data_IF_228640783881
#
_entry.id   IF_228640783881
#
_cell.length_a   1.000
_cell.length_b   1.000
_cell.length_c   1.000
_cell.angle_alpha   90.00
_cell.angle_beta   90.00
_cell.angle_gamma   90.00
#
_symmetry.space_group_name_H-M   'P 1'
#
loop_
_entity.id
_entity.type
_entity.pdbx_description
1 polymer ?
#
# COMPACT_ATOMS: atom_id res chain seq x y z
N UNK A 1 -4.09 5.43 1.17
CA UNK A 1 -5.22 5.17 1.29
C UNK A 1 -5.84 5.28 2.76
N UNK A 2 -6.73 6.34 2.68
CA UNK A 2 -8.25 6.27 3.36
C UNK A 2 -9.28 5.69 3.22
N UNK A 3 -9.81 5.56 4.41
CA UNK A 3 -11.09 4.40 4.41
C UNK A 3 -11.89 4.21 3.52
N UNK A 4 -12.38 5.85 2.86
CA UNK A 4 -13.21 5.63 1.96
C UNK A 4 -12.03 5.05 0.37
N UNK A 5 -10.99 5.70 0.17
CA UNK A 5 -10.43 5.35 -0.86
C UNK A 5 -10.27 3.49 -0.56
N UNK A 6 -10.00 2.99 0.54
CA UNK A 6 -9.91 1.19 0.27
C UNK A 6 -11.24 0.61 -0.15
N UNK A 7 -12.53 1.54 0.41
CA UNK A 7 -13.94 0.94 0.18
C UNK A 7 -14.31 1.22 -0.81
N UNK A 8 -13.73 1.95 -1.85
CA UNK A 8 -13.86 1.98 -3.43
C UNK A 8 -13.43 0.70 -3.86
N UNK A 9 -11.71 0.85 -3.93
CA UNK A 9 -11.24 -0.56 -4.42
C UNK A 9 -11.66 -2.00 -3.46
N UNK A 10 -11.49 -2.25 -2.32
CA UNK A 10 -11.51 -3.68 -2.20
C UNK A 10 -13.44 -4.11 -1.66
N UNK A 11 -14.17 -2.76 -1.35
CA UNK A 11 -15.52 -2.93 -1.35
C UNK A 11 -16.17 -3.03 0.05
N UNK A 12 -17.17 -2.79 0.70
CA UNK A 12 -17.68 -2.03 1.40
C UNK A 12 -16.64 -2.68 2.77
N UNK A 13 -16.64 -3.98 3.23
CA UNK A 13 -16.19 -4.90 4.01
C UNK A 13 -14.57 -4.39 4.45
N UNK A 14 -13.90 -3.18 3.58
CA UNK A 14 -12.38 -3.20 3.83
C UNK A 14 -12.51 -1.31 3.94
N UNK A 15 -11.67 -1.07 4.98
CA UNK A 15 -10.36 -1.72 5.75
C UNK A 15 -11.35 -2.33 7.39
N UNK A 16 -10.32 -3.04 7.44
CA UNK A 16 -10.93 -3.95 8.87
C UNK A 16 -10.14 -2.91 10.40
N UNK A 17 -9.04 -2.34 9.99
CA UNK A 17 -8.34 -1.12 10.67
C UNK A 17 -8.56 0.03 9.73
N UNK A 18 -9.04 1.43 10.73
CA UNK A 18 -9.39 2.74 10.63
C UNK A 18 -7.77 3.33 9.94
N UNK A 19 -8.12 4.34 9.30
CA UNK A 19 -7.06 5.10 8.40
C UNK A 19 -5.74 5.38 9.15
N UNK A 20 -6.88 5.85 10.65
CA UNK A 20 -5.83 6.56 11.63
C UNK A 20 -5.11 5.77 12.29
N UNK A 21 -5.62 4.71 13.23
CA UNK A 21 -4.84 3.46 13.39
C UNK A 21 -3.65 2.50 12.45
N UNK A 22 -4.02 2.57 11.59
CA UNK A 22 -2.88 2.13 10.26
C UNK A 22 -2.13 3.20 10.11
N UNK A 23 -2.29 4.29 9.78
CA UNK A 23 -1.20 5.08 10.05
C UNK A 23 -0.52 5.62 11.11
N UNK A 24 -1.13 5.73 12.49
CA UNK A 24 0.00 5.32 13.83
C UNK A 24 0.65 4.48 13.77
N UNK A 25 0.58 3.35 13.31
CA UNK A 25 0.97 1.55 13.08
C UNK A 25 2.38 1.82 11.74
N UNK A 26 2.09 1.85 11.51
CA UNK A 26 3.02 2.81 10.21
C UNK A 26 4.08 3.68 10.44
N UNK A 27 3.95 5.25 11.07
CA UNK A 27 4.53 6.26 12.17
C UNK A 27 5.37 5.19 13.11
N UNK A 28 4.86 4.36 13.69
CA UNK A 28 5.75 4.09 14.74
C UNK A 28 7.19 3.14 14.38
N UNK A 29 6.97 2.77 13.16
CA UNK A 29 8.39 1.70 12.56
C UNK A 29 9.70 2.70 12.63
N UNK A 30 10.68 2.33 13.61
CA UNK A 30 11.71 3.18 13.33
C UNK A 30 12.73 3.53 11.74
N UNK A 31 11.98 3.16 10.96
CA UNK A 31 12.38 3.23 9.12
C UNK A 31 11.37 4.33 9.18
N UNK A 32 10.51 4.66 9.14
CA UNK A 32 9.45 5.05 8.64
C UNK A 32 9.35 6.93 8.84
N UNK A 33 9.83 7.93 8.32
CA UNK A 33 10.15 9.15 8.37
C UNK A 33 8.68 10.06 8.34
N UNK A 34 7.67 9.84 7.61
CA UNK A 34 6.34 10.18 7.12
C UNK A 34 5.63 8.87 6.45
N UNK A 35 4.33 9.36 7.29
CA UNK A 35 3.05 8.80 6.42
C UNK A 35 2.00 9.99 5.66
N UNK A 36 1.37 9.69 5.02
CA UNK A 36 0.36 10.52 4.21
C UNK A 36 -0.43 9.51 3.54
N UNK A 37 -1.60 10.22 4.28
CA UNK A 37 -3.12 9.53 3.73
C UNK A 37 -3.76 10.40 2.17
N UNK A 38 -4.21 9.92 1.48
CA UNK A 38 -4.71 9.82 -0.07
C UNK A 38 -5.81 9.08 -0.18
N UNK A 39 -6.94 10.23 -0.72
CA UNK A 39 -8.13 9.30 -1.23
C UNK A 39 -8.34 8.95 -2.59
N UNK A 40 -8.08 8.97 -3.78
CA UNK A 40 -7.80 8.90 -5.02
C UNK A 40 -7.97 7.37 -4.58
N UNK A 41 -8.72 6.79 -5.73
CA UNK A 41 -8.51 5.70 -6.20
C UNK A 41 -7.14 5.04 -6.04
N UNK A 42 -5.95 5.63 -6.76
CA UNK A 42 -4.58 5.44 -6.77
C UNK A 42 -3.56 6.55 -6.41
N UNK A 43 -2.28 5.61 -6.02
CA UNK A 43 -1.67 7.43 -5.31
C UNK A 43 -0.58 8.15 -6.62
N UNK A 44 -1.22 7.78 -7.57
CA UNK A 44 -0.94 8.83 -8.58
C UNK A 44 -0.37 10.05 -8.73
N UNK A 45 -1.31 10.95 -8.47
CA UNK A 45 -1.72 12.11 -8.06
C UNK A 45 -0.62 12.72 -6.81
N UNK A 46 -0.11 11.76 -5.80
CA UNK A 46 0.68 11.96 -4.71
C UNK A 46 2.06 11.80 -4.98
N UNK A 47 2.16 10.46 -6.16
CA UNK A 47 3.49 10.74 -6.39
C UNK A 47 4.27 11.23 -7.55
N UNK A 48 2.94 12.04 -8.27
CA UNK A 48 3.42 13.11 -9.46
C UNK A 48 3.64 14.58 -8.10
N UNK A 49 3.06 14.78 -7.12
CA UNK A 49 3.13 15.60 -6.03
C UNK A 49 4.96 15.56 -5.25
N UNK A 50 4.99 14.48 -4.79
CA UNK A 50 5.97 14.30 -4.17
C UNK A 50 7.54 13.26 -4.86
N UNK A 51 7.23 13.37 -5.84
CA UNK A 51 8.44 13.24 -7.26
C UNK A 51 9.21 12.57 -6.64
N UNK A 52 9.25 10.95 -6.31
CA UNK A 52 10.29 10.53 -5.27
C UNK A 52 11.13 10.13 -6.43
N UNK A 53 12.39 9.97 -6.04
CA UNK A 53 13.58 9.32 -6.75
C UNK A 53 13.62 7.54 -6.53
N UNK A 54 12.93 7.05 -5.62
CA UNK A 54 12.55 5.30 -5.47
C UNK A 54 11.49 5.29 -5.50
N UNK A 55 10.29 4.66 -6.26
CA UNK A 55 9.34 3.63 -5.68
C UNK A 55 9.37 2.63 -5.61
N UNK A 56 8.68 2.19 -4.30
CA UNK A 56 9.11 0.67 -4.10
C UNK A 56 7.57 0.25 -3.86
N UNK A 57 7.29 -1.15 -4.60
CA UNK A 57 6.18 -2.11 -4.92
C UNK A 57 6.91 -3.69 -4.24
N UNK A 58 5.56 -4.14 -3.97
CA UNK A 58 5.84 -5.81 -4.06
C UNK A 58 6.04 -6.23 -5.39
N UNK A 59 6.80 -7.71 -5.12
CA UNK A 59 6.92 -8.10 -6.42
C UNK A 59 6.21 -9.47 -7.19
N UNK A 60 4.71 -8.92 -5.98
CA UNK A 60 3.10 -9.70 -6.82
C UNK A 60 2.66 -8.76 -7.67
N UNK A 61 3.36 -7.56 -8.44
CA UNK A 61 2.84 -6.73 -9.23
C UNK A 61 4.52 -6.68 -10.24
N UNK A 62 3.52 -7.02 -11.39
CA UNK A 62 4.81 -6.61 -12.68
C UNK A 62 4.93 -5.09 -12.70
N UNK A 63 6.02 -4.98 -13.41
CA UNK A 63 6.56 -3.37 -13.08
C UNK A 63 5.12 -2.17 -14.28
N UNK A 64 4.76 -3.01 -15.09
CA UNK A 64 4.06 -2.19 -15.90
C UNK A 64 2.27 -2.08 -15.17
N UNK A 65 2.20 -2.66 -14.14
CA UNK A 65 1.08 -2.36 -13.22
C UNK A 65 1.24 -1.30 -12.07
N UNK A 66 2.53 -0.91 -11.70
CA UNK A 66 2.56 -0.14 -10.69
C UNK A 66 2.70 1.04 -11.21
N UNK A 67 1.26 1.64 -10.84
CA UNK A 67 0.93 3.31 -10.94
C UNK A 67 2.12 3.61 -10.14
N UNK A 68 2.40 5.03 -11.03
CA UNK A 68 3.51 5.50 -10.53
C UNK A 68 4.87 5.18 -11.62
N UNK A 69 5.03 4.50 -11.95
CA UNK A 69 6.35 3.08 -12.39
C UNK A 69 7.02 4.87 -13.97
N UNK A 70 6.00 4.75 -14.75
CA UNK A 70 6.48 5.88 -15.78
C UNK A 70 6.94 6.88 -15.20
N UNK A 71 5.76 7.99 -14.65
CA UNK A 71 5.71 8.89 -13.84
C UNK A 71 7.64 8.54 -13.26
N UNK A 72 8.06 8.38 -12.21
CA UNK A 72 9.17 8.12 -11.60
C UNK A 72 10.61 7.52 -12.49
N UNK A 73 10.23 6.82 -13.34
CA UNK A 73 11.65 6.46 -14.55
C UNK A 73 11.47 7.69 -15.24
N UNK A 74 10.76 8.48 -16.00
CA UNK A 74 10.60 9.29 -16.65
C UNK A 74 11.30 10.76 -16.16
N UNK A 75 11.47 10.76 -15.38
CA UNK A 75 11.96 11.77 -14.53
C UNK A 75 13.38 11.48 -13.22
N UNK A 76 13.82 10.25 -13.96
CA UNK A 76 15.16 9.55 -13.38
C UNK A 76 15.03 8.84 -12.80
N UNK A 77 14.28 9.02 -11.67
CA UNK A 77 14.54 8.03 -10.61
C UNK A 77 14.34 6.40 -10.76
N UNK A 78 14.01 5.58 -10.25
CA UNK A 78 13.82 4.30 -10.30
C UNK A 78 12.46 3.34 -9.59
N UNK A 79 12.01 2.78 -10.20
CA UNK A 79 11.13 1.74 -9.50
C UNK A 79 11.94 0.03 -8.93
N UNK A 80 11.65 0.06 -7.64
CA UNK A 80 12.21 -1.48 -6.79
C UNK A 80 11.17 -2.38 -7.36
N UNK A 81 11.18 -3.45 -7.29
CA UNK A 81 10.18 -4.35 -6.62
C UNK A 81 11.28 -5.53 -5.77
N UNK A 82 10.34 -5.53 -4.42
CA UNK A 82 10.77 -6.79 -3.01
C UNK A 82 9.73 -7.52 -2.85
N UNK A 83 10.53 -8.93 -2.90
CA UNK A 83 10.00 -9.93 -2.83
C UNK A 83 9.13 -9.83 -1.41
N UNK A 84 7.85 -10.56 -1.47
CA UNK A 84 6.82 -10.28 -0.25
C UNK A 84 7.01 -11.81 0.81
N UNK A 85 7.09 -11.56 1.81
CA UNK A 85 7.36 -12.45 2.70
C UNK A 85 5.59 -13.71 2.74
N UNK A 86 6.50 -14.81 2.56
CA UNK A 86 5.62 -15.96 2.40
C UNK A 86 4.32 -16.27 3.10
N UNK A 87 3.14 -16.30 3.36
CA UNK A 87 2.02 -16.66 4.01
C UNK A 87 2.16 -15.33 4.97
N UNK A 88 2.05 -13.83 4.50
CA UNK A 88 1.77 -12.95 5.14
C UNK A 88 0.69 -12.30 4.64
N UNK A 89 -0.35 -12.20 5.23
CA UNK A 89 -1.79 -11.49 4.46
C UNK A 89 -2.84 -11.18 4.75
N UNK A 90 -3.60 -9.89 5.60
CA UNK A 90 -4.53 -9.93 6.29
C UNK A 90 -5.64 -10.75 5.96
N UNK A 91 -6.10 -11.17 4.39
CA UNK A 91 -6.84 -12.15 4.23
C UNK A 91 -6.71 -13.34 4.70
N UNK A 92 -5.41 -13.77 4.63
CA UNK A 92 -4.64 -14.85 5.60
C UNK A 92 -5.59 -15.31 6.32
N UNK A 93 -5.18 -14.39 7.72
CA UNK A 93 -4.92 -13.75 8.82
C UNK A 93 -6.16 -13.72 9.60
N UNK A 94 -7.28 -13.34 8.64
CA UNK A 94 -8.97 -13.08 9.15
C UNK A 94 -9.58 -14.48 8.59
N UNK A 95 -8.79 -15.37 7.35
CA UNK A 95 -9.14 -16.55 6.87
C UNK A 95 -8.86 -17.44 8.34
N UNK A 96 -7.89 -17.30 8.69
CA UNK A 96 -7.44 -18.85 10.15
C UNK A 96 -8.29 -17.95 11.42
N UNK A 97 -8.80 -16.67 11.42
CA UNK A 97 -9.54 -16.71 12.47
C UNK A 97 -11.07 -16.92 12.49
N UNK A 98 -11.40 -16.96 11.24
CA UNK A 98 -12.97 -17.34 10.95
C UNK A 98 -12.76 -19.07 11.23
N UNK A 99 -11.93 -19.74 10.93
CA UNK A 99 -11.84 -21.47 10.96
C UNK A 99 -11.89 -21.94 12.42
N UNK A 100 -12.72 -22.21 12.56
CA UNK A 100 -13.48 -23.13 13.71
C UNK A 100 -12.04 -23.92 14.36
N UNK A 101 -11.92 -23.75 15.94
CA UNK A 101 -10.75 -24.19 16.31
C UNK A 101 -10.98 -25.98 16.03
N UNK A 102 -9.43 -26.57 15.98
CA UNK A 102 -9.43 -27.89 15.53
C UNK A 102 -9.89 -28.91 16.69
#
# INVERSE_FOLDING_TARGET
NTDASVRRVKGPDRPFVPEGERARLLAALACVDCVVLFDEATPLALVRRLRPDVLVKGADYPRDTIVGADEVEGWGGRVVRVALVPGQSTTALLDRLRRPPR
#
